data_IF_407326856847
#
_entry.id   IF_407326856847
#
_cell.length_a   1.000
_cell.length_b   1.000
_cell.length_c   1.000
_cell.angle_alpha   90.00
_cell.angle_beta   90.00
_cell.angle_gamma   90.00
#
_symmetry.space_group_name_H-M   'P 1'
#
loop_
_entity.id
_entity.type
_entity.pdbx_description
1 polymer ?
#
# COMPACT_ATOMS: atom_id res chain seq x y z
N UNK A 1 -4.79 3.97 -10.72
CA UNK A 1 -5.43 4.61 -9.06
C UNK A 1 -4.52 5.94 -8.68
N UNK A 2 -4.94 6.99 -7.80
CA UNK A 2 -3.93 8.06 -7.61
C UNK A 2 -4.67 8.16 -5.74
N UNK A 3 -3.49 8.46 -5.53
CA UNK A 3 -3.04 8.94 -3.58
C UNK A 3 -3.57 9.82 -3.92
N UNK A 4 -4.15 10.44 -2.59
CA UNK A 4 -4.23 11.98 -1.68
C UNK A 4 -3.57 11.43 -0.14
N UNK A 5 -2.61 12.81 -0.15
CA UNK A 5 -2.20 12.82 1.38
C UNK A 5 -3.18 13.54 2.46
N UNK A 6 -3.29 12.54 3.35
CA UNK A 6 -4.33 13.08 4.01
C UNK A 6 -3.78 12.40 5.81
N UNK A 7 -3.35 13.58 6.20
CA UNK A 7 -3.07 14.30 7.43
C UNK A 7 -1.34 13.00 7.37
N UNK A 8 -1.30 12.43 7.65
CA UNK A 8 0.55 11.65 7.88
C UNK A 8 -0.05 10.12 6.43
N UNK A 9 -1.11 10.20 5.80
CA UNK A 9 -1.45 8.57 5.83
C UNK A 9 -1.59 9.13 4.05
N UNK A 10 -1.10 8.35 3.31
CA UNK A 10 -1.41 8.51 1.86
C UNK A 10 -2.70 7.31 1.50
N UNK A 11 -3.86 8.20 0.89
CA UNK A 11 -5.18 7.48 1.19
C UNK A 11 -5.35 7.16 -0.78
N UNK A 12 -5.55 5.86 -0.86
CA UNK A 12 -5.94 5.56 -2.56
C UNK A 12 -7.45 5.60 -2.56
N UNK A 13 -7.91 6.10 -3.80
CA UNK A 13 -9.25 5.77 -3.58
C UNK A 13 -9.21 4.73 -5.01
N UNK A 14 -10.54 4.16 -5.14
CA UNK A 14 -10.87 3.30 -6.38
C UNK A 14 -11.97 3.55 -7.09
N UNK A 15 -12.39 4.20 -8.04
CA UNK A 15 -13.46 3.79 -8.47
C UNK A 15 -14.03 3.12 -8.88
N UNK A 16 -13.68 1.91 -9.27
CA UNK A 16 -14.51 0.41 -9.93
C UNK A 16 -14.78 -0.31 -8.35
N UNK A 17 -16.55 -0.44 -8.81
CA UNK A 17 -16.42 -1.74 -7.41
C UNK A 17 -16.20 -3.07 -8.10
N UNK A 18 -15.69 -3.36 -9.09
CA UNK A 18 -15.46 -4.82 -9.56
C UNK A 18 -13.70 -4.88 -9.36
N UNK A 19 -13.19 -4.73 -7.94
CA UNK A 19 -12.27 -5.02 -7.19
C UNK A 19 -11.32 -6.19 -6.80
N UNK A 20 -11.71 -6.98 -7.33
CA UNK A 20 -11.60 -8.58 -7.11
C UNK A 20 -10.17 -8.60 -8.35
N UNK A 21 -9.85 -7.85 -9.00
CA UNK A 21 -9.01 -7.25 -10.24
C UNK A 21 -7.19 -7.12 -9.00
N UNK A 22 -7.19 -6.87 -8.07
CA UNK A 22 -6.28 -6.56 -6.82
C UNK A 22 -6.03 -7.44 -6.00
N UNK A 23 -6.53 -8.48 -6.12
CA UNK A 23 -6.75 -9.68 -4.92
C UNK A 23 -6.94 -11.13 -5.52
N UNK A 24 -6.38 -11.61 -6.84
CA UNK A 24 -6.73 -12.43 -7.62
C UNK A 24 -6.03 -13.87 -6.59
N UNK A 25 -7.46 -14.56 -5.75
CA UNK A 25 -7.03 -15.46 -4.68
C UNK A 25 -6.49 -14.65 -3.90
N UNK A 26 -5.04 -13.57 -3.51
CA UNK A 26 -4.64 -13.01 -2.37
C UNK A 26 -5.30 -13.09 -1.49
N UNK A 27 -5.08 -13.42 -0.37
CA UNK A 27 -5.22 -12.47 1.21
C UNK A 27 -4.66 -10.96 1.22
N UNK A 28 -4.97 -10.48 2.26
CA UNK A 28 -4.56 -9.15 2.38
C UNK A 28 -3.31 -9.24 3.10
N UNK A 29 -3.28 -10.35 4.11
CA UNK A 29 -1.76 -10.67 4.78
C UNK A 29 -0.88 -10.99 3.88
N UNK A 30 -0.74 -11.59 2.79
CA UNK A 30 -0.46 -11.88 1.20
C UNK A 30 0.39 -10.52 0.93
N UNK A 31 -0.91 -9.61 0.60
CA UNK A 31 -0.87 -8.24 -0.08
C UNK A 31 0.24 -7.47 0.45
N UNK A 32 0.20 -7.52 2.01
CA UNK A 32 0.99 -7.01 2.61
C UNK A 32 2.33 -7.62 2.85
N UNK A 33 2.19 -8.29 2.57
CA UNK A 33 3.77 -8.92 2.38
C UNK A 33 4.58 -8.66 1.09
N UNK A 34 3.47 -8.42 -0.13
CA UNK A 34 4.03 -7.82 -1.35
C UNK A 34 4.36 -6.65 -1.58
N UNK A 35 3.50 -5.94 -0.92
CA UNK A 35 3.77 -4.18 -0.29
C UNK A 35 5.09 -3.99 0.45
N UNK A 36 5.48 -5.18 1.25
CA UNK A 36 6.50 -4.35 2.04
C UNK A 36 8.24 -4.32 1.14
N UNK A 37 7.97 -5.85 0.66
CA UNK A 37 8.93 -6.41 -0.34
C UNK A 37 9.65 -5.34 -0.87
N UNK A 38 8.39 -5.17 -1.97
CA UNK A 38 8.46 -3.86 -3.34
C UNK A 38 8.67 -2.92 -2.84
N UNK A 39 8.05 -2.41 -1.64
CA UNK A 39 8.20 -0.89 -1.60
C UNK A 39 9.56 -0.65 -0.74
N UNK A 40 10.19 -1.67 0.24
CA UNK A 40 11.86 -1.49 0.27
C UNK A 40 12.90 -1.91 -0.57
N UNK A 41 12.35 -2.55 -1.58
CA UNK A 41 12.72 -3.24 -2.48
C UNK A 41 13.83 -4.35 -2.14
N UNK A 42 13.50 -5.19 -0.57
CA UNK A 42 13.89 -5.96 0.00
C UNK A 42 13.02 -6.96 0.08
N UNK A 43 13.79 -8.24 -0.39
CA UNK A 43 12.83 -9.32 -0.25
C UNK A 43 12.51 -10.41 0.68
N UNK A 44 13.22 -9.79 1.80
CA UNK A 44 13.80 -10.69 2.95
C UNK A 44 12.35 -10.01 4.05
N UNK A 45 11.70 -8.42 3.36
CA UNK A 45 11.57 -7.32 4.04
C UNK A 45 10.29 -8.26 4.92
N UNK A 46 9.92 -8.34 6.18
CA UNK A 46 8.45 -8.58 6.77
C UNK A 46 7.73 -7.61 7.49
N UNK A 47 6.57 -7.73 6.93
CA UNK A 47 5.31 -6.37 7.21
C UNK A 47 5.47 -6.09 8.70
N UNK A 48 5.04 -7.24 9.04
CA UNK A 48 5.47 -7.24 10.70
C UNK A 48 6.18 -5.85 11.24
N UNK A 49 7.42 -6.25 10.69
CA UNK A 49 8.65 -5.67 11.63
C UNK A 49 8.97 -4.76 10.99
N UNK A 50 8.57 -3.73 9.75
CA UNK A 50 9.00 -2.99 9.18
C UNK A 50 8.14 -1.20 9.69
N UNK A 51 8.91 -0.17 9.75
CA UNK A 51 7.80 0.63 9.85
C UNK A 51 6.72 1.44 9.26
N UNK A 52 6.11 0.66 8.24
CA UNK A 52 5.01 0.81 7.16
C UNK A 52 3.95 -0.04 7.62
N UNK A 53 2.39 0.30 7.70
CA UNK A 53 1.65 0.04 7.48
C UNK A 53 0.91 0.04 6.39
N UNK A 54 0.03 -0.88 5.96
CA UNK A 54 -1.15 -0.94 4.97
C UNK A 54 -2.29 -1.47 5.05
N UNK A 55 -3.19 -0.30 5.03
CA UNK A 55 -4.66 -1.00 5.51
C UNK A 55 -6.09 -1.07 3.99
N UNK A 56 -6.68 -1.73 3.98
CA UNK A 56 -7.68 -2.07 2.94
C UNK A 56 -9.06 -2.21 3.58
N UNK A 57 -9.54 -1.22 3.52
CA UNK A 57 -10.97 -0.83 3.88
C UNK A 57 -11.93 -0.04 2.76
N UNK A 58 -12.89 -1.02 3.08
CA UNK A 58 -13.88 -0.70 1.79
C UNK A 58 -13.06 -0.10 0.01
N UNK A 59 -13.29 0.76 -0.09
CA UNK A 59 -12.73 1.00 -1.61
C UNK A 59 -12.03 2.33 -1.50
N UNK A 60 -11.04 2.03 -0.08
CA UNK A 60 -9.70 3.13 0.68
C UNK A 60 -8.57 1.89 0.35
N UNK A 61 -6.90 2.41 0.27
CA UNK A 61 -6.33 2.17 0.74
C UNK A 61 -5.57 2.74 1.35
N UNK A 62 -5.06 2.66 2.73
CA UNK A 62 -4.29 3.92 3.53
C UNK A 62 -2.83 3.39 3.94
N UNK A 63 -1.81 3.79 3.48
CA UNK A 63 -0.46 3.70 4.17
C UNK A 63 -0.10 5.04 5.23
N UNK A 64 0.54 4.46 5.86
CA UNK A 64 1.63 5.50 6.73
C UNK A 64 2.74 4.45 7.62
N UNK A 65 3.18 5.72 8.23
CA UNK A 65 4.50 5.06 8.96
C UNK A 65 3.96 4.85 10.76
N UNK A 66 4.39 3.25 11.04
CA UNK A 66 3.88 2.92 12.00
C UNK A 66 4.58 3.37 13.23
N UNK A 67 5.45 4.30 13.24
CA UNK A 67 6.37 5.15 13.74
C UNK A 67 6.04 7.04 14.42
N UNK A 68 4.71 6.54 13.40
CA UNK A 68 4.35 7.83 13.51
C UNK A 68 4.61 9.33 12.92
N UNK A 69 5.70 9.32 12.27
CA UNK A 69 6.13 10.43 11.13
C UNK A 69 5.60 10.17 9.96
N UNK A 70 5.63 11.52 9.46
CA UNK A 70 5.10 11.78 8.29
C UNK A 70 5.53 11.41 6.98
N UNK A 71 5.55 10.36 5.66
CA UNK A 71 5.61 10.22 4.95
C UNK A 71 6.74 11.25 3.97
N UNK A 72 7.62 10.93 3.77
CA UNK A 72 8.40 11.97 2.65
C UNK A 72 8.06 12.09 1.03
N UNK A 73 8.71 12.99 0.57
CA UNK A 73 8.31 13.24 -0.70
C UNK A 73 8.47 12.05 -1.91
N UNK A 74 9.73 11.45 -1.33
CA UNK A 74 10.43 10.10 -1.85
C UNK A 74 9.34 8.90 -1.25
N UNK A 75 9.32 8.68 -0.50
CA UNK A 75 8.01 7.59 0.35
C UNK A 75 6.39 8.10 -0.61
N UNK A 76 6.43 8.91 -0.93
CA UNK A 76 5.04 9.13 -1.54
C UNK A 76 4.99 8.42 -2.60
N UNK A 77 6.26 9.33 -4.08
CA UNK A 77 6.52 9.12 -4.85
C UNK A 77 6.21 7.53 -5.19
N UNK A 78 6.92 6.85 -4.14
CA UNK A 78 7.26 5.46 -4.28
C UNK A 78 6.40 4.80 -4.31
N UNK A 79 5.29 5.25 -2.91
CA UNK A 79 4.26 4.54 -2.88
C UNK A 79 3.15 4.55 -4.04
N UNK A 80 3.12 5.68 -4.72
CA UNK A 80 2.15 6.18 -6.12
C UNK A 80 2.71 5.32 -6.91
N UNK A 81 3.84 4.67 -7.08
CA UNK A 81 3.84 3.80 -7.90
C UNK A 81 3.39 2.42 -7.71
N UNK A 82 4.00 1.75 -6.53
CA UNK A 82 3.83 0.47 -5.87
C UNK A 82 2.61 0.09 -5.54
N UNK A 83 1.57 0.85 -4.79
CA UNK A 83 0.43 0.39 -4.76
C UNK A 83 -0.59 0.40 -5.62
N UNK A 84 -0.85 1.44 -6.34
CA UNK A 84 -1.06 1.26 -7.94
C UNK A 84 -0.74 -0.87 -8.91
N UNK A 85 0.16 -0.66 -8.90
CA UNK A 85 0.80 -2.09 -9.46
C UNK A 85 0.55 -3.07 -8.37
N UNK A 86 0.33 -3.58 -7.28
CA UNK A 86 0.33 -4.56 -6.02
C UNK A 86 -1.76 -4.90 -6.39
N UNK A 87 -2.52 -3.70 -6.41
CA UNK A 87 -3.53 -4.18 -6.54
C UNK A 87 -4.50 -3.60 -7.77
N UNK A 88 -3.35 -3.47 -8.41
CA UNK A 88 -4.22 -3.51 -10.48
C UNK A 88 -3.16 -4.78 -10.97
N UNK A 89 -2.22 -5.48 -10.58
CA UNK A 89 -1.59 -6.56 -11.63
C UNK A 89 -1.96 -7.58 -10.20
N UNK A 90 -1.64 -8.11 -9.08
CA UNK A 90 -2.41 -9.10 -8.78
C UNK A 90 -3.67 -8.66 -7.90
#
# INVERSE_FOLDING_TARGET
MRGKLSKDQRVYQYESPFLMQGENGLTLSKLRSIFIRSFLNNPQAKYVSENYALEKEQRQIRVWRKDGKVLSEDEILKLDIVVPQIFEMY
#
